data_IF_015317618130
#
_entry.id   IF_015317618130
#
_cell.length_a   1.000
_cell.length_b   1.000
_cell.length_c   1.000
_cell.angle_alpha   90.00
_cell.angle_beta   90.00
_cell.angle_gamma   90.00
#
_symmetry.space_group_name_H-M   'P 1'
#
loop_
_entity.id
_entity.type
_entity.pdbx_description
1 polymer ?
#
# COMPACT_ATOMS: atom_id res chain seq x y z
N UNK A 1 -14.95 2.64 3.91
CA UNK A 1 -13.67 2.80 4.26
C UNK A 1 -12.41 2.57 2.80
N UNK A 2 -12.11 4.36 2.88
CA UNK A 2 -11.32 4.73 2.16
C UNK A 2 -9.93 4.84 2.58
N UNK A 3 -8.91 4.99 1.83
CA UNK A 3 -7.36 4.80 2.48
C UNK A 3 -6.95 5.95 4.07
N UNK A 4 -8.02 7.19 3.59
CA UNK A 4 -8.13 7.97 4.59
C UNK A 4 -8.43 7.47 5.98
N UNK A 5 -9.61 7.20 5.72
CA UNK A 5 -10.73 6.56 7.08
C UNK A 5 -9.64 5.56 7.72
N UNK A 6 -9.18 4.25 6.77
CA UNK A 6 -7.73 3.64 7.45
C UNK A 6 -6.69 4.13 7.58
N UNK A 7 -6.01 5.31 7.84
CA UNK A 7 -5.45 5.82 8.38
C UNK A 7 -3.87 5.17 7.33
N UNK A 8 -4.12 4.72 6.01
CA UNK A 8 -3.37 4.49 5.21
C UNK A 8 -2.76 5.36 4.30
N UNK A 9 -3.80 6.63 3.81
CA UNK A 9 -3.31 7.62 3.06
C UNK A 9 -4.38 8.77 3.44
N UNK A 10 -3.77 9.98 2.69
CA UNK A 10 -4.27 11.20 2.37
C UNK A 10 -5.73 11.26 1.37
N UNK A 11 -5.94 10.20 0.94
CA UNK A 11 -7.17 10.30 -0.23
C UNK A 11 -7.75 9.01 0.08
N UNK A 12 -8.77 8.49 -0.95
CA UNK A 12 -9.88 7.57 -0.95
C UNK A 12 -8.95 6.50 -1.53
N UNK A 13 -8.58 6.85 -2.40
CA UNK A 13 -8.00 4.99 -3.07
C UNK A 13 -6.44 5.13 -3.13
N UNK A 14 -5.74 6.02 -2.78
CA UNK A 14 -4.01 6.11 -2.72
C UNK A 14 -3.85 5.94 -1.87
N UNK A 15 -2.76 5.19 -1.36
CA UNK A 15 -2.29 4.97 -0.11
C UNK A 15 -0.58 4.62 -0.30
N UNK A 16 0.30 4.83 0.03
CA UNK A 16 2.05 4.86 0.63
C UNK A 16 2.15 3.22 1.84
N UNK A 17 2.97 2.35 1.85
CA UNK A 17 3.52 1.80 2.60
C UNK A 17 4.83 1.73 2.94
N UNK A 18 5.30 2.47 3.75
CA UNK A 18 6.88 2.19 3.55
C UNK A 18 7.54 0.82 4.24
N UNK A 19 8.39 0.37 4.10
CA UNK A 19 8.78 -0.82 4.57
C UNK A 19 10.54 -0.04 4.64
N UNK A 20 10.67 0.37 5.94
CA UNK A 20 12.40 0.81 6.43
C UNK A 20 12.74 -0.63 6.31
N UNK A 21 13.84 -1.20 5.96
CA UNK A 21 14.96 -1.88 6.36
C UNK A 21 16.06 -1.66 7.50
N UNK A 22 15.70 -2.62 8.23
CA UNK A 22 16.81 -2.16 9.65
C UNK A 22 18.12 -2.05 9.50
N UNK A 23 18.78 -2.95 8.15
CA UNK A 23 20.02 -2.46 8.05
C UNK A 23 21.31 -3.18 8.80
N UNK A 24 22.42 -2.96 8.71
CA UNK A 24 23.56 -3.57 8.93
C UNK A 24 23.31 -4.14 10.48
N UNK A 25 23.56 -5.22 11.27
CA UNK A 25 24.69 -6.50 10.13
C UNK A 25 23.80 -7.35 9.23
N UNK A 26 22.66 -7.01 9.04
CA UNK A 26 21.73 -7.94 7.96
C UNK A 26 21.23 -7.83 6.98
N UNK A 27 21.37 -6.64 6.37
CA UNK A 27 21.46 -5.97 5.10
C UNK A 27 22.03 -4.41 5.30
N UNK A 28 21.81 -4.19 3.71
CA UNK A 28 22.72 -2.71 3.45
C UNK A 28 21.75 -1.94 4.15
N UNK A 29 20.29 -1.90 4.56
CA UNK A 29 19.49 -0.84 4.69
C UNK A 29 18.93 -0.66 3.25
N UNK A 30 17.86 0.32 3.81
CA UNK A 30 17.51 1.18 2.82
C UNK A 30 15.93 1.20 2.83
N UNK A 31 14.97 1.43 1.80
CA UNK A 31 13.54 1.53 2.50
C UNK A 31 12.90 1.21 0.42
N UNK A 32 11.74 0.19 1.15
CA UNK A 32 10.83 -0.03 -0.12
C UNK A 32 9.87 0.70 0.23
N UNK A 33 8.90 1.56 -1.01
CA UNK A 33 7.62 2.21 -0.70
C UNK A 33 6.67 1.41 -1.86
N UNK A 34 6.07 1.14 -1.12
CA UNK A 34 4.92 0.79 -2.00
C UNK A 34 3.89 1.69 -2.40
N UNK A 35 3.34 1.94 -3.53
CA UNK A 35 1.81 2.36 -3.62
C UNK A 35 1.00 1.59 -4.31
N UNK A 36 -0.34 1.73 -3.28
CA UNK A 36 -1.28 0.80 -3.39
C UNK A 36 -2.22 1.88 -3.74
N UNK A 37 -3.00 1.17 -4.65
CA UNK A 37 -3.68 1.43 -5.07
C UNK A 37 -5.55 0.47 -5.48
N UNK A 38 -6.57 1.57 -4.73
CA UNK A 38 -8.14 0.73 -4.86
C UNK A 38 -8.13 0.18 -6.68
N UNK A 39 -8.50 -0.80 -6.70
CA UNK A 39 -9.09 -1.20 -7.71
C UNK A 39 -10.45 -1.94 -7.42
N UNK A 40 -11.63 -1.33 -8.35
CA UNK A 40 -12.88 -2.40 -8.36
C UNK A 40 -12.67 -3.67 -9.27
N UNK A 41 -13.57 -4.37 -8.14
CA UNK A 41 -13.77 -5.74 -8.59
C UNK A 41 -14.79 -5.68 -9.36
N UNK A 42 -14.26 -5.50 -10.85
CA UNK A 42 -15.77 -6.13 -11.75
C UNK A 42 -16.22 -7.37 -10.88
N UNK A 43 -17.07 -7.44 -10.46
CA UNK A 43 -17.65 -9.04 -10.43
C UNK A 43 -18.63 -9.44 -11.90
N UNK A 44 -17.76 -9.80 -12.85
CA UNK A 44 -18.63 -10.60 -13.89
C UNK A 44 -19.76 -11.44 -13.13
N UNK A 45 -20.98 -11.42 -13.30
CA UNK A 45 -21.97 -12.09 -13.31
C UNK A 45 -22.09 -13.15 -14.25
N UNK A 46 -21.13 -14.51 -14.19
CA UNK A 46 -21.33 -15.45 -15.09
C UNK A 46 -23.02 -15.79 -15.28
N UNK A 47 -22.67 -15.93 -16.60
CA UNK A 47 -24.20 -16.51 -17.28
C UNK A 47 -24.77 -17.44 -16.23
#
# INVERSE_FOLDING_TARGET
LSAKEMGFGKGDNVAFIQCPDPGEPYTCGGTVTFRLQREEIQVVSQP
#
